data_IF_623349574176
#
_entry.id   IF_623349574176
#
_cell.length_a   1.000
_cell.length_b   1.000
_cell.length_c   1.000
_cell.angle_alpha   90.00
_cell.angle_beta   90.00
_cell.angle_gamma   90.00
#
_symmetry.space_group_name_H-M   'P 1'
#
loop_
_entity.id
_entity.type
_entity.pdbx_description
1 polymer ?
#
# COMPACT_ATOMS: atom_id res chain seq x y z
N UNK A 1 -58.40 -15.95 -54.27
CA UNK A 1 -59.49 -14.55 -55.09
C UNK A 1 -58.71 -13.26 -54.79
N UNK A 2 -58.64 -12.80 -55.05
CA UNK A 2 -58.40 -11.09 -54.96
C UNK A 2 -59.63 -10.22 -55.07
N UNK A 3 -59.48 -9.79 -54.23
CA UNK A 3 -60.54 -8.39 -54.08
C UNK A 3 -59.80 -7.35 -53.00
N UNK A 4 -59.39 -6.52 -53.11
CA UNK A 4 -58.75 -4.77 -53.72
C UNK A 4 -59.37 -3.77 -52.44
N UNK A 5 -58.51 -2.52 -52.50
CA UNK A 5 -58.93 -1.69 -51.65
C UNK A 5 -59.92 -0.63 -51.69
N UNK A 6 -60.25 0.00 -51.14
CA UNK A 6 -60.94 1.42 -51.21
C UNK A 6 -62.68 1.53 -50.64
N UNK A 7 -62.58 2.29 -49.95
CA UNK A 7 -64.16 3.23 -49.60
C UNK A 7 -64.32 2.99 -48.60
N UNK A 8 -64.89 4.16 -47.34
CA UNK A 8 -65.48 5.31 -47.90
C UNK A 8 -65.49 5.87 -46.29
N UNK A 9 -65.20 7.37 -46.30
CA UNK A 9 -65.32 8.57 -45.41
C UNK A 9 -66.78 8.58 -45.10
N UNK A 10 -67.23 9.18 -44.10
CA UNK A 10 -67.50 10.44 -43.82
C UNK A 10 -68.42 9.87 -42.08
N UNK A 11 -68.07 11.21 -41.37
CA UNK A 11 -69.29 11.66 -40.60
C UNK A 11 -69.34 11.40 -39.01
N UNK A 12 -68.69 12.03 -38.40
CA UNK A 12 -68.84 12.77 -37.03
C UNK A 12 -68.01 13.80 -36.29
N UNK A 13 -68.42 14.67 -36.17
CA UNK A 13 -67.80 15.86 -35.06
C UNK A 13 -68.54 15.55 -34.08
N UNK A 14 -67.45 15.73 -32.66
CA UNK A 14 -67.18 16.81 -31.46
C UNK A 14 -66.73 15.48 -30.39
N UNK A 15 -65.60 16.27 -29.87
CA UNK A 15 -65.59 17.11 -28.47
C UNK A 15 -64.11 17.25 -27.94
N UNK A 16 -63.15 18.33 -28.25
CA UNK A 16 -62.42 18.57 -27.73
C UNK A 16 -62.25 18.32 -26.08
N UNK A 17 -61.33 17.53 -25.83
CA UNK A 17 -60.80 17.56 -24.47
C UNK A 17 -59.15 18.08 -24.57
N UNK A 18 -59.03 18.78 -24.02
CA UNK A 18 -57.36 19.10 -24.27
C UNK A 18 -56.65 18.79 -23.03
N UNK A 19 -56.20 17.46 -22.86
CA UNK A 19 -55.12 17.00 -22.15
C UNK A 19 -53.75 17.74 -22.67
N UNK A 20 -53.40 18.47 -21.34
CA UNK A 20 -52.27 19.56 -21.10
C UNK A 20 -51.39 17.87 -20.88
N UNK A 21 -50.32 17.63 -21.93
CA UNK A 21 -49.57 16.65 -21.82
C UNK A 21 -48.46 17.82 -21.43
N UNK A 22 -48.61 17.61 -19.50
CA UNK A 22 -47.18 17.75 -19.46
C UNK A 22 -45.82 17.22 -19.60
N UNK A 23 -45.05 18.31 -20.65
CA UNK A 23 -43.98 17.61 -20.75
C UNK A 23 -42.91 17.40 -19.88
N UNK A 24 -43.23 15.87 -19.40
CA UNK A 24 -42.09 14.74 -18.21
C UNK A 24 -40.44 15.43 -18.69
N UNK A 25 -40.40 16.56 -18.53
CA UNK A 25 -38.83 16.82 -18.72
C UNK A 25 -37.88 15.60 -18.37
N UNK A 26 -37.27 15.32 -19.58
CA UNK A 26 -36.41 14.12 -19.77
C UNK A 26 -35.18 14.66 -18.99
N UNK A 27 -35.26 14.33 -17.80
CA UNK A 27 -33.48 15.25 -17.01
C UNK A 27 -32.65 14.70 -17.36
N UNK A 28 -32.02 15.91 -18.29
CA UNK A 28 -30.56 15.28 -19.03
C UNK A 28 -29.91 14.10 -17.58
N UNK A 29 -29.47 13.12 -17.95
CA UNK A 29 -28.96 12.55 -16.70
C UNK A 29 -27.43 13.17 -16.99
N UNK A 30 -27.14 13.99 -15.96
CA UNK A 30 -25.69 14.78 -15.52
C UNK A 30 -24.60 13.63 -15.66
N UNK A 31 -23.58 13.64 -16.58
CA UNK A 31 -22.60 12.75 -16.79
C UNK A 31 -21.79 12.26 -15.07
N UNK A 32 -21.92 11.83 -14.93
CA UNK A 32 -21.31 10.84 -13.79
C UNK A 32 -19.85 11.70 -13.13
N UNK A 33 -19.83 12.59 -12.68
CA UNK A 33 -18.28 13.08 -12.11
C UNK A 33 -17.52 12.17 -12.47
N UNK A 34 -16.22 12.54 -13.05
CA UNK A 34 -14.93 11.71 -13.41
C UNK A 34 -13.95 12.27 -12.65
N UNK A 35 -12.78 10.89 -11.58
CA UNK A 35 -11.99 11.41 -10.39
C UNK A 35 -11.12 10.49 -11.31
N UNK A 36 -9.95 11.08 -11.20
CA UNK A 36 -8.75 10.50 -11.67
C UNK A 36 -8.26 10.29 -10.23
N UNK A 37 -7.14 9.18 -9.64
CA UNK A 37 -6.51 8.61 -9.06
C UNK A 37 -5.23 8.25 -9.20
N UNK A 38 -4.27 8.82 -8.87
CA UNK A 38 -2.66 8.50 -9.55
C UNK A 38 -1.78 8.11 -8.66
N UNK A 39 -1.55 6.70 -8.53
CA UNK A 39 -0.70 6.02 -7.43
C UNK A 39 0.24 5.01 -7.63
N UNK A 40 0.30 4.01 -6.65
CA UNK A 40 0.84 2.60 -7.51
C UNK A 40 -0.27 1.39 -7.39
N UNK A 41 0.34 0.52 -7.93
CA UNK A 41 -0.66 -1.21 -8.31
C UNK A 41 -1.09 -1.44 -6.71
N UNK A 42 -0.46 -1.10 -5.42
CA UNK A 42 -0.89 -1.93 -4.17
C UNK A 42 -2.52 -1.47 -4.36
N UNK A 43 -2.83 -0.17 -4.35
CA UNK A 43 -4.29 -0.14 -4.24
C UNK A 43 -5.30 0.59 -4.80
N UNK A 44 -4.25 1.04 -6.40
CA UNK A 44 -4.82 1.09 -7.69
C UNK A 44 -5.40 -0.22 -8.37
N UNK A 45 -6.59 -1.33 -7.56
CA UNK A 45 -6.40 -2.65 -8.18
C UNK A 45 -7.77 -2.35 -8.91
N UNK A 46 -8.29 -3.25 -9.97
CA UNK A 46 -9.37 -2.90 -10.55
C UNK A 46 -11.02 -3.52 -10.02
N UNK A 47 -10.41 -4.49 -8.93
CA UNK A 47 -11.68 -4.66 -8.41
C UNK A 47 -11.93 -3.81 -7.07
N UNK A 48 -11.04 -2.84 -6.84
CA UNK A 48 -11.50 -1.98 -6.07
C UNK A 48 -12.45 -0.46 -6.78
N UNK A 49 -11.39 0.26 -8.27
CA UNK A 49 -11.94 0.64 -8.97
C UNK A 49 -13.30 0.52 -8.94
N UNK A 50 -14.29 -0.90 -9.80
CA UNK A 50 -15.18 -1.54 -9.79
C UNK A 50 -16.54 -1.47 -8.57
N UNK A 51 -15.38 -1.52 -7.26
CA UNK A 51 -16.54 -1.49 -6.20
C UNK A 51 -17.04 0.22 -5.80
N UNK A 52 -15.69 0.32 -6.03
CA UNK A 52 -16.23 2.34 -5.86
C UNK A 52 -17.31 2.86 -6.66
N UNK A 53 -17.09 3.08 -8.05
CA UNK A 53 -17.81 2.94 -8.81
C UNK A 53 -19.42 2.99 -9.12
N UNK A 54 -19.72 1.48 -8.41
CA UNK A 54 -20.49 1.18 -7.91
C UNK A 54 -21.35 1.73 -7.06
N UNK A 55 -20.66 2.21 -5.51
CA UNK A 55 -21.19 2.05 -4.90
C UNK A 55 -21.41 3.95 -4.62
N UNK A 56 -20.79 4.21 -5.50
CA UNK A 56 -20.55 5.94 -5.48
C UNK A 56 -21.21 6.64 -6.22
N UNK A 57 -21.11 6.03 -7.60
CA UNK A 57 -21.91 6.40 -8.80
C UNK A 57 -20.97 6.97 -9.59
N UNK A 58 -19.88 7.20 -9.61
CA UNK A 58 -19.08 8.03 -10.28
C UNK A 58 -18.13 7.06 -11.36
N UNK A 59 -17.58 7.77 -11.92
CA UNK A 59 -16.64 7.38 -12.89
C UNK A 59 -15.08 7.39 -12.21
N UNK A 60 -14.57 6.56 -12.09
CA UNK A 60 -12.73 6.46 -11.32
C UNK A 60 -12.01 6.14 -12.88
N UNK A 61 -10.86 7.43 -12.93
CA UNK A 61 -9.90 6.72 -13.86
C UNK A 61 -8.81 6.77 -13.00
N UNK A 62 -7.84 4.94 -12.88
CA UNK A 62 -6.93 4.83 -12.48
C UNK A 62 -5.76 5.26 -13.06
N UNK A 63 -4.37 5.86 -12.96
CA UNK A 63 -3.11 5.83 -13.32
C UNK A 63 -2.43 5.05 -12.65
N UNK A 64 -2.20 4.36 -12.90
CA UNK A 64 -1.13 3.17 -11.35
C UNK A 64 0.60 3.10 -12.23
N UNK A 65 0.96 3.35 -11.67
CA UNK A 65 2.78 3.25 -11.38
C UNK A 65 3.13 3.53 -10.85
N UNK A 66 4.81 3.13 -10.96
CA UNK A 66 5.97 2.77 -10.08
C UNK A 66 6.26 4.07 -9.55
N UNK A 67 6.22 4.11 -7.83
CA UNK A 67 6.95 5.20 -6.79
C UNK A 67 7.08 6.47 -7.48
N UNK A 68 8.37 6.17 -7.95
CA UNK A 68 9.51 7.55 -8.20
C UNK A 68 8.64 8.47 -9.60
N UNK A 69 8.10 7.44 -10.74
CA UNK A 69 7.33 8.06 -11.71
C UNK A 69 6.23 8.49 -11.50
N UNK A 70 5.01 8.05 -10.24
CA UNK A 70 3.98 8.51 -9.77
C UNK A 70 4.13 9.89 -8.47
N UNK A 71 5.19 9.82 -7.70
CA UNK A 71 5.49 11.06 -7.15
C UNK A 71 5.99 11.88 -8.02
N UNK A 72 7.23 12.03 -8.90
CA UNK A 72 7.56 13.08 -9.90
C UNK A 72 6.46 13.60 -10.85
N UNK A 73 5.37 12.64 -11.15
CA UNK A 73 4.34 13.36 -12.01
C UNK A 73 3.18 14.21 -11.03
N UNK A 74 3.47 13.78 -9.68
CA UNK A 74 2.16 14.40 -8.85
C UNK A 74 3.04 15.85 -8.28
N UNK A 75 4.09 15.48 -8.30
CA UNK A 75 4.76 17.06 -7.52
C UNK A 75 5.54 18.22 -9.01
N UNK A 76 5.12 17.40 -10.23
CA UNK A 76 5.38 18.64 -11.55
C UNK A 76 4.00 18.73 -11.58
N UNK A 77 2.94 18.28 -12.08
CA UNK A 77 1.94 18.46 -12.56
C UNK A 77 0.56 17.55 -11.79
N UNK A 78 -0.25 18.80 -10.45
CA UNK A 78 -0.84 18.50 -9.93
C UNK A 78 -2.40 18.64 -10.69
N UNK A 79 -2.23 19.05 -11.72
CA UNK A 79 -3.65 19.20 -12.77
C UNK A 79 -4.02 17.95 -13.72
N UNK A 80 -3.07 16.73 -13.26
CA UNK A 80 -2.86 15.86 -14.00
C UNK A 80 -3.60 14.61 -12.83
N UNK A 81 -4.19 14.90 -11.87
CA UNK A 81 -4.81 14.25 -11.16
C UNK A 81 -5.75 14.96 -10.06
N UNK A 82 -6.78 14.12 -9.31
CA UNK A 82 -7.84 14.35 -8.48
C UNK A 82 -7.13 14.36 -7.21
N UNK A 83 -6.55 12.59 -7.02
CA UNK A 83 -6.59 12.01 -5.62
C UNK A 83 -5.25 11.39 -6.10
N UNK A 84 -4.01 10.98 -4.97
CA UNK A 84 -2.87 10.82 -5.15
C UNK A 84 -2.89 10.01 -3.94
N UNK A 85 -2.88 8.39 -4.84
CA UNK A 85 -2.56 7.81 -3.30
C UNK A 85 -1.01 6.83 -3.67
N UNK A 86 -0.08 6.95 -2.58
CA UNK A 86 0.86 6.36 -2.41
C UNK A 86 1.16 6.07 -0.43
N UNK A 87 2.45 6.33 -0.32
CA UNK A 87 2.98 5.91 0.88
C UNK A 87 3.78 7.09 1.72
N UNK A 88 3.39 7.82 2.96
CA UNK A 88 3.66 8.92 3.57
C UNK A 88 4.93 9.40 3.35
N UNK A 89 6.15 8.41 2.91
CA UNK A 89 7.41 9.26 2.70
C UNK A 89 7.46 10.18 1.55
N UNK A 90 6.24 10.07 0.23
CA UNK A 90 5.97 11.53 -0.22
C UNK A 90 5.51 12.47 0.20
N UNK A 91 5.22 12.18 0.99
CA UNK A 91 4.25 13.67 1.48
C UNK A 91 5.12 15.00 1.61
N UNK A 92 6.33 15.15 2.31
CA UNK A 92 7.42 16.46 2.16
C UNK A 92 7.42 16.94 1.01
N UNK A 93 7.78 15.91 -0.11
CA UNK A 93 7.55 16.12 -1.70
C UNK A 93 6.78 16.97 -2.02
N UNK A 94 5.36 16.30 -2.31
CA UNK A 94 4.31 16.97 -2.33
C UNK A 94 3.90 18.23 -1.79
N UNK A 95 4.00 18.16 -0.12
CA UNK A 95 3.81 19.22 0.26
C UNK A 95 4.52 20.77 -0.04
N UNK A 96 5.90 20.88 -0.07
CA UNK A 96 6.89 21.67 -0.49
C UNK A 96 6.49 22.02 -1.82
N UNK A 97 6.49 20.91 -2.83
CA UNK A 97 6.16 21.88 -4.16
C UNK A 97 4.35 22.22 -4.25
N UNK A 98 3.53 22.14 -3.44
CA UNK A 98 1.99 22.74 -3.39
C UNK A 98 1.28 21.87 -4.34
N UNK A 99 1.78 20.68 -3.97
CA UNK A 99 0.83 19.77 -5.46
C UNK A 99 -0.46 19.50 -4.80
N UNK A 100 -0.16 18.98 -3.30
CA UNK A 100 -1.76 19.13 -2.55
C UNK A 100 -2.34 19.79 -1.64
N UNK A 101 -3.10 20.09 -1.17
CA UNK A 101 -3.97 20.55 -0.45
C UNK A 101 -4.18 19.88 1.09
N UNK A 102 -4.23 20.85 1.79
CA UNK A 102 -5.27 19.86 3.04
C UNK A 102 -6.31 19.56 3.02
N UNK A 103 -6.57 18.97 3.35
CA UNK A 103 -8.04 17.72 3.93
C UNK A 103 -8.85 18.37 5.01
N UNK A 104 -9.78 19.00 5.03
CA UNK A 104 -10.82 18.91 6.42
C UNK A 104 -11.28 17.70 6.68
N UNK A 105 -11.23 17.75 8.13
CA UNK A 105 -11.36 16.69 8.78
C UNK A 105 -12.92 16.22 9.25
N UNK A 106 -13.44 17.35 9.59
CA UNK A 106 -15.37 17.63 9.49
C UNK A 106 -15.69 17.17 8.10
N UNK A 107 -15.16 16.76 7.03
CA UNK A 107 -15.72 16.24 6.29
C UNK A 107 -15.50 15.07 5.74
N UNK A 108 -14.91 14.01 6.49
CA UNK A 108 -14.32 12.70 6.71
C UNK A 108 -14.81 11.96 7.74
N UNK A 109 -16.27 11.61 7.47
CA UNK A 109 -17.12 10.90 8.37
C UNK A 109 -16.66 9.72 10.04
N UNK A 110 -15.78 8.74 9.50
CA UNK A 110 -14.92 8.20 10.34
C UNK A 110 -13.72 8.25 10.90
N UNK A 111 -13.62 9.82 10.60
CA UNK A 111 -12.17 10.43 11.44
C UNK A 111 -11.88 10.03 12.66
N UNK A 112 -13.02 10.23 13.32
CA UNK A 112 -12.65 9.58 14.83
C UNK A 112 -12.18 8.17 14.80
N UNK A 113 -12.89 7.11 14.07
CA UNK A 113 -12.41 5.73 14.19
C UNK A 113 -10.88 5.90 13.68
N UNK A 114 -10.18 6.86 12.91
CA UNK A 114 -8.70 6.34 12.53
C UNK A 114 -7.80 6.47 13.84
N UNK A 115 -7.12 4.58 13.49
CA UNK A 115 -6.22 4.20 14.68
C UNK A 115 -5.39 4.92 15.24
N UNK A 116 -4.76 4.93 16.47
CA UNK A 116 -3.66 5.39 16.60
C UNK A 116 -1.85 5.35 15.97
N UNK A 117 -2.16 4.03 15.38
CA UNK A 117 -0.74 4.02 14.28
C UNK A 117 -0.79 5.30 13.26
N UNK A 118 -2.03 5.88 12.64
CA UNK A 118 -2.28 6.54 11.99
C UNK A 118 -1.93 7.69 12.18
N UNK A 119 -2.33 8.29 13.92
CA UNK A 119 -3.12 9.65 14.16
C UNK A 119 -1.78 9.63 15.32
N UNK A 120 -0.81 8.84 15.80
CA UNK A 120 0.41 9.29 16.82
C UNK A 120 1.42 8.28 16.77
N UNK A 121 1.85 7.36 15.21
CA UNK A 121 2.93 6.60 15.24
C UNK A 121 2.70 5.13 15.42
N UNK A 122 1.42 4.99 16.77
CA UNK A 122 1.97 3.39 17.92
C UNK A 122 0.31 3.25 18.27
N UNK A 123 0.22 1.79 18.19
CA UNK A 123 -1.21 0.85 18.29
C UNK A 123 -1.73 1.25 19.94
N UNK A 124 -0.48 0.91 20.78
CA UNK A 124 -0.61 1.11 22.05
C UNK A 124 0.60 1.61 22.61
N UNK A 125 0.73 2.00 23.73
CA UNK A 125 1.55 2.71 24.46
C UNK A 125 3.24 2.59 24.22
N UNK A 126 2.84 1.29 24.84
CA UNK A 126 4.22 -0.13 24.53
C UNK A 126 5.29 -0.03 23.13
N UNK A 127 4.18 0.14 21.82
CA UNK A 127 4.42 0.13 20.61
C UNK A 127 5.83 1.01 20.15
N UNK A 128 6.74 0.67 19.95
CA UNK A 128 7.95 1.04 19.04
C UNK A 128 7.23 1.86 17.89
N UNK A 129 7.31 3.28 18.16
CA UNK A 129 7.02 4.15 16.94
C UNK A 129 7.89 3.62 15.63
N UNK A 130 9.29 3.64 15.85
CA UNK A 130 10.40 3.40 14.70
C UNK A 130 11.16 4.73 14.31
N UNK A 131 11.59 3.90 13.66
CA UNK A 131 12.19 5.44 13.15
C UNK A 131 11.68 6.06 11.29
N UNK A 132 12.17 7.34 10.94
CA UNK A 132 11.66 7.67 9.55
C UNK A 132 10.79 7.92 9.63
N UNK A 133 9.92 8.04 7.94
CA UNK A 133 8.57 8.98 8.28
C UNK A 133 7.38 8.07 8.76
N UNK A 134 7.48 8.24 10.15
CA UNK A 134 6.11 7.72 10.87
C UNK A 134 5.00 8.28 10.37
N UNK A 135 3.81 8.21 9.96
CA UNK A 135 3.01 8.79 9.56
C UNK A 135 2.37 10.08 10.41
N UNK A 136 2.41 9.63 11.76
CA UNK A 136 1.69 11.21 11.98
C UNK A 136 2.49 11.98 12.32
N UNK A 137 3.75 12.46 11.84
CA UNK A 137 4.95 13.58 11.70
C UNK A 137 4.96 14.27 10.90
N UNK A 138 4.06 14.26 9.81
CA UNK A 138 3.52 14.46 8.86
C UNK A 138 2.03 14.61 8.36
N UNK A 139 1.30 14.40 9.15
CA UNK A 139 -0.39 14.10 9.49
C UNK A 139 -0.63 15.70 8.96
N UNK A 140 -0.64 16.43 10.14
CA UNK A 140 -1.64 17.90 10.62
C UNK A 140 -0.97 19.00 9.76
N UNK A 141 -1.25 19.51 8.87
CA UNK A 141 -1.33 20.74 8.80
C UNK A 141 -1.20 22.02 9.49
N UNK A 142 -0.19 22.50 9.95
CA UNK A 142 -0.17 23.13 10.91
C UNK A 142 -0.70 25.12 10.93
N UNK A 143 -0.64 26.08 11.24
CA UNK A 143 -0.83 27.58 10.78
C UNK A 143 -0.26 27.79 9.98
N UNK A 144 1.83 27.35 10.59
CA UNK A 144 2.56 28.19 9.89
C UNK A 144 2.66 27.35 8.43
N UNK A 145 2.02 26.86 8.07
CA UNK A 145 2.38 26.25 6.70
C UNK A 145 3.54 24.57 6.59
N UNK A 146 3.71 24.00 8.07
CA UNK A 146 4.49 23.57 7.90
C UNK A 146 3.45 22.18 8.69
N UNK A 147 3.58 20.92 8.00
CA UNK A 147 3.43 19.42 8.76
C UNK A 147 3.78 19.02 10.00
N UNK A 148 3.50 18.68 10.86
CA UNK A 148 3.78 17.99 11.85
C UNK A 148 2.41 16.94 12.49
N UNK A 149 2.79 16.44 14.41
CA UNK A 149 2.54 15.86 14.96
C UNK A 149 1.30 16.27 15.80
N UNK A 150 1.19 17.51 16.11
CA UNK A 150 0.55 18.75 16.67
C UNK A 150 -1.28 18.17 16.08
N UNK A 151 -2.25 18.11 16.40
CA UNK A 151 -3.79 18.23 15.77
C UNK A 151 -4.30 19.37 15.67
N UNK A 152 -4.90 19.30 14.36
CA UNK A 152 -5.53 20.85 13.97
C UNK A 152 -6.76 19.95 12.85
N UNK A 153 -7.75 20.87 12.52
CA UNK A 153 -8.62 20.26 12.07
C UNK A 153 -8.48 19.77 10.38
N UNK A 154 -7.27 19.99 10.23
CA UNK A 154 -6.70 20.16 8.52
C UNK A 154 -5.15 19.26 8.33
N UNK A 155 -5.80 18.28 7.43
CA UNK A 155 -4.65 17.05 7.72
C UNK A 155 -3.99 16.80 6.18
N UNK A 156 -2.76 16.81 5.94
CA UNK A 156 -1.80 16.55 4.48
C UNK A 156 -2.11 15.39 3.77
N UNK A 157 -3.11 14.44 4.39
CA UNK A 157 -3.43 13.33 3.87
C UNK A 157 -4.50 12.35 4.66
N UNK A 158 -5.44 11.55 3.73
CA UNK A 158 -5.80 10.38 4.87
C UNK A 158 -5.10 9.39 4.81
N UNK A 159 -4.80 8.60 6.07
CA UNK A 159 -4.44 7.89 6.06
C UNK A 159 -5.48 6.57 6.13
N UNK A 160 -5.27 5.63 5.37
CA UNK A 160 -5.99 4.52 4.89
C UNK A 160 -5.64 2.87 5.17
N UNK A 161 -4.24 2.79 4.02
CA UNK A 161 -3.66 1.29 4.30
C UNK A 161 -2.89 1.61 4.76
N UNK A 162 -1.98 0.08 5.38
CA UNK A 162 -0.70 0.19 5.79
C UNK A 162 -0.19 -1.15 6.49
N UNK A 163 1.11 -1.43 6.17
CA UNK A 163 2.25 -2.66 6.97
C UNK A 163 2.83 -2.38 7.64
N UNK A 164 3.33 -3.75 8.22
CA UNK A 164 4.94 -3.96 8.34
C UNK A 164 5.64 -5.28 7.83
N UNK A 165 6.38 -4.74 6.81
CA UNK A 165 6.97 -5.82 5.91
C UNK A 165 8.49 -6.31 6.13
N UNK A 166 8.67 -7.09 6.04
CA UNK A 166 9.73 -8.15 6.37
C UNK A 166 10.28 -9.14 5.23
N UNK A 167 11.21 -9.92 5.37
CA UNK A 167 11.80 -11.14 4.44
C UNK A 167 10.72 -12.47 4.84
N UNK A 168 10.55 -13.11 3.70
CA UNK A 168 10.54 -14.39 3.42
C UNK A 168 11.51 -15.47 3.15
N UNK A 169 11.24 -16.78 3.32
CA UNK A 169 12.02 -17.71 3.81
C UNK A 169 11.33 -18.81 3.04
N UNK A 170 11.80 -20.01 2.58
CA UNK A 170 11.18 -21.18 2.07
C UNK A 170 11.89 -22.28 3.09
N UNK A 171 10.80 -22.56 3.68
CA UNK A 171 10.96 -23.72 4.83
C UNK A 171 11.45 -24.92 4.84
N UNK A 172 11.36 -25.47 3.78
CA UNK A 172 11.87 -26.61 2.74
C UNK A 172 13.37 -26.49 3.10
N UNK A 173 14.27 -25.15 2.81
CA UNK A 173 15.63 -25.04 2.48
C UNK A 173 16.31 -24.39 3.90
N UNK A 174 15.51 -23.62 4.60
CA UNK A 174 15.78 -22.41 5.70
C UNK A 174 15.28 -23.29 6.92
N UNK A 175 15.93 -23.97 8.15
CA UNK A 175 15.36 -23.74 9.38
C UNK A 175 14.35 -23.02 9.71
N UNK A 176 13.45 -23.27 10.21
CA UNK A 176 12.02 -22.59 11.08
C UNK A 176 12.62 -21.83 12.36
N UNK A 177 12.88 -20.21 12.22
CA UNK A 177 13.14 -19.64 13.39
C UNK A 177 11.89 -19.63 14.32
N UNK A 178 12.43 -18.83 15.35
CA UNK A 178 11.02 -18.19 16.62
C UNK A 178 10.69 -17.16 15.87
N UNK A 179 9.76 -16.26 16.14
CA UNK A 179 9.22 -15.13 15.71
C UNK A 179 10.08 -13.98 17.06
N UNK A 180 10.83 -13.11 16.94
CA UNK A 180 10.88 -12.40 17.58
C UNK A 180 12.39 -12.22 18.08
N UNK A 181 13.38 -13.89 18.02
CA UNK A 181 13.89 -14.35 18.62
C UNK A 181 14.86 -14.71 17.50
N UNK A 182 14.69 -15.87 16.78
CA UNK A 182 15.81 -16.22 15.82
C UNK A 182 16.04 -15.53 14.42
N UNK A 183 14.45 -15.35 14.03
CA UNK A 183 14.06 -14.64 12.69
C UNK A 183 14.59 -14.08 12.88
N UNK A 184 15.94 -12.71 11.65
CA UNK A 184 16.73 -11.87 12.00
C UNK A 184 16.99 -11.29 10.29
N UNK A 185 16.48 -9.83 10.09
CA UNK A 185 16.89 -9.66 8.80
C UNK A 185 18.46 -9.69 8.11
N UNK A 186 19.45 -9.85 9.25
CA UNK A 186 20.76 -10.63 9.40
C UNK A 186 20.96 -11.86 8.35
N UNK A 187 19.76 -12.55 8.08
CA UNK A 187 20.10 -13.78 7.42
C UNK A 187 20.02 -12.99 5.31
N UNK A 188 19.49 -12.08 5.19
CA UNK A 188 19.54 -11.44 3.76
C UNK A 188 21.05 -11.35 3.53
N UNK A 189 21.77 -11.30 4.20
CA UNK A 189 23.70 -11.59 4.15
C UNK A 189 24.23 -12.29 4.96
N UNK A 190 23.77 -13.66 5.24
CA UNK A 190 24.13 -14.57 5.69
C UNK A 190 24.84 -15.25 4.40
N UNK A 191 26.30 -15.81 5.20
CA UNK A 191 26.96 -16.70 3.59
C UNK A 191 26.53 -17.50 3.18
N UNK A 192 25.75 -18.37 4.25
CA UNK A 192 25.29 -19.19 4.01
C UNK A 192 23.96 -19.60 3.05
N UNK A 193 23.23 -18.51 2.33
CA UNK A 193 22.75 -18.19 1.17
C UNK A 193 23.25 -18.04 0.17
N UNK A 194 24.38 -17.90 -0.30
CA UNK A 194 25.11 -17.10 -1.07
C UNK A 194 24.49 -17.74 -2.53
N UNK A 195 23.99 -17.16 -2.87
CA UNK A 195 23.65 -17.29 -4.87
C UNK A 195 22.09 -17.23 -4.50
N UNK A 196 21.33 -17.39 -3.10
CA UNK A 196 20.41 -17.64 -3.25
C UNK A 196 19.30 -16.54 -2.52
N UNK A 197 19.96 -15.00 -2.24
CA UNK A 197 19.18 -14.21 -1.76
C UNK A 197 18.87 -13.19 -3.03
N UNK A 198 17.29 -12.47 -2.63
CA UNK A 198 16.92 -11.69 -3.46
C UNK A 198 16.37 -10.03 -2.89
N UNK A 199 16.35 -9.33 -3.34
CA UNK A 199 16.17 -7.74 -2.58
C UNK A 199 15.07 -7.03 -3.25
N UNK A 200 14.49 -6.16 -2.72
CA UNK A 200 13.70 -5.50 -3.49
C UNK A 200 14.63 -4.42 -4.69
N UNK A 201 14.58 -4.02 -4.97
CA UNK A 201 14.91 -2.57 -6.45
C UNK A 201 13.95 -1.77 -6.34
N UNK A 202 14.05 -0.95 -4.74
CA UNK A 202 13.20 0.33 -4.27
C UNK A 202 14.23 1.10 -3.50
N UNK A 203 14.48 2.14 -3.92
CA UNK A 203 15.54 2.93 -3.09
C UNK A 203 15.18 3.11 -1.66
N UNK A 204 14.03 3.73 -1.76
CA UNK A 204 13.23 4.09 -0.46
C UNK A 204 12.66 2.68 0.38
N UNK A 205 13.07 1.56 0.16
CA UNK A 205 12.69 0.59 0.81
C UNK A 205 13.65 -0.56 0.68
N UNK A 206 14.13 -1.06 -0.23
CA UNK A 206 15.05 -2.05 -0.28
C UNK A 206 16.50 -1.66 0.93
N UNK A 207 17.12 -0.04 0.55
CA UNK A 207 18.00 0.47 1.26
C UNK A 207 18.13 -0.31 2.90
N UNK A 208 16.38 0.16 3.03
CA UNK A 208 16.00 0.10 4.62
C UNK A 208 16.31 -1.81 4.96
N UNK A 209 15.77 -2.31 4.10
CA UNK A 209 16.04 -4.05 4.03
C UNK A 209 17.64 -4.38 4.39
N UNK A 210 18.12 -3.88 3.46
CA UNK A 210 19.55 -4.17 3.58
C UNK A 210 20.65 -3.08 4.83
N UNK A 211 19.94 -2.07 5.42
CA UNK A 211 20.44 -1.29 6.48
C UNK A 211 19.59 -2.77 7.82
N UNK A 212 19.14 -2.54 8.03
CA UNK A 212 18.93 -3.83 9.12
C UNK A 212 19.32 -4.81 8.86
N UNK A 213 19.48 -5.44 7.63
CA UNK A 213 20.49 -6.66 7.54
C UNK A 213 21.83 -6.36 8.14
N UNK A 214 22.65 -5.51 7.57
CA UNK A 214 23.71 -4.88 7.96
C UNK A 214 24.11 -4.48 9.14
N UNK A 215 23.04 -4.06 10.10
CA UNK A 215 23.08 -4.09 11.15
C UNK A 215 23.11 -4.70 12.33
N UNK A 216 22.38 -5.98 11.98
CA UNK A 216 21.58 -7.19 12.69
C UNK A 216 22.95 -8.68 12.15
N UNK A 217 23.59 -7.65 11.53
CA UNK A 217 25.07 -8.72 11.22
C UNK A 217 26.35 -7.98 11.80
N UNK A 218 26.27 -6.69 12.77
CA UNK A 218 27.10 -6.30 13.21
C UNK A 218 28.25 -5.33 11.93
N UNK A 219 28.12 -5.50 10.83
CA UNK A 219 28.65 -4.74 10.04
C UNK A 219 29.13 -3.33 9.92
N UNK A 220 27.85 -2.76 10.30
CA UNK A 220 27.67 -1.00 10.07
C UNK A 220 26.72 -0.79 11.06
N UNK A 221 26.85 0.55 11.72
CA UNK A 221 25.76 0.84 13.05
C UNK A 221 25.49 2.46 12.02
N UNK A 222 23.50 2.67 12.60
CA UNK A 222 23.42 3.52 12.37
C UNK A 222 22.89 4.66 13.62
N UNK A 223 23.15 6.14 13.58
CA UNK A 223 22.79 7.44 14.51
C UNK A 223 21.34 7.02 14.16
N UNK A 224 21.13 7.24 12.88
CA UNK A 224 19.53 7.27 12.34
C UNK A 224 19.27 6.21 11.39
N UNK A 225 18.75 5.61 11.12
CA UNK A 225 18.46 4.03 10.29
C UNK A 225 17.15 4.94 9.28
N UNK A 226 16.80 5.73 10.15
CA UNK A 226 15.36 6.32 9.26
C UNK A 226 16.44 7.96 8.25
N UNK A 227 17.41 8.08 8.81
CA UNK A 227 18.01 9.74 7.84
C UNK A 227 19.59 9.12 8.04
N UNK A 228 20.17 8.49 7.53
CA UNK A 228 21.59 7.86 7.44
C UNK A 228 22.63 8.47 6.55
N UNK A 229 23.43 9.44 7.01
CA UNK A 229 24.13 10.27 6.40
C UNK A 229 25.29 9.42 5.71
N UNK A 230 25.67 10.49 4.48
CA UNK A 230 26.47 10.33 4.00
C UNK A 230 27.61 9.03 4.10
N UNK A 231 28.34 8.93 4.93
CA UNK A 231 29.45 8.05 5.00
C UNK A 231 28.74 6.56 5.81
N UNK A 232 27.31 6.82 7.09
CA UNK A 232 27.01 5.59 6.82
C UNK A 232 26.31 5.08 5.27
N UNK A 233 25.80 5.71 4.42
CA UNK A 233 25.15 5.66 3.02
C UNK A 233 26.49 4.67 2.52
N UNK A 234 27.35 5.34 2.47
CA UNK A 234 28.84 4.37 2.25
C UNK A 234 29.35 3.41 2.28
N UNK A 235 29.23 3.09 3.94
CA UNK A 235 29.48 2.51 4.07
C UNK A 235 28.42 0.48 3.69
N UNK A 236 27.15 1.28 4.06
CA UNK A 236 25.89 0.14 3.87
C UNK A 236 26.05 -0.39 2.16
N UNK A 237 26.71 0.52 1.02
CA UNK A 237 26.70 0.02 0.00
C UNK A 237 28.02 -0.27 -0.14
N UNK A 238 29.27 -0.23 0.42
CA UNK A 238 30.77 -0.85 0.03
C UNK A 238 30.36 -2.06 0.55
N UNK A 239 29.01 -2.74 1.48
CA UNK A 239 29.08 -3.72 2.01
C UNK A 239 28.47 -4.81 0.72
N UNK A 240 26.97 -4.12 0.11
CA UNK A 240 25.88 -4.37 -0.59
C UNK A 240 26.65 -4.86 -1.95
N UNK A 241 27.89 -4.11 -2.05
CA UNK A 241 28.32 -4.08 -3.54
C UNK A 241 29.28 -5.15 -3.70
N UNK A 242 30.42 -5.30 -2.27
CA UNK A 242 30.99 -6.66 -2.21
C UNK A 242 30.18 -7.75 -1.94
N UNK A 243 28.91 -8.23 -1.35
CA UNK A 243 28.18 -9.20 -1.65
C UNK A 243 28.06 -9.55 -3.02
N UNK A 244 27.15 -8.21 -3.87
CA UNK A 244 26.74 -8.61 -4.76
C UNK A 244 28.46 -8.86 -5.31
N UNK A 245 29.19 -8.81 -5.66
CA UNK A 245 30.76 -8.99 -6.13
C UNK A 245 31.38 -10.31 -6.25
N UNK A 246 30.88 -10.73 -4.90
CA UNK A 246 30.72 -12.36 -4.78
C UNK A 246 29.91 -13.08 -5.07
N UNK A 247 29.07 -12.52 -5.76
CA UNK A 247 28.04 -13.47 -6.12
C UNK A 247 26.37 -14.00 -5.18
N UNK A 248 26.52 -13.12 -3.92
CA UNK A 248 25.54 -12.96 -2.58
C UNK A 248 24.40 -13.08 -3.07
N UNK A 249 23.57 -12.07 -3.90
CA UNK A 249 22.19 -12.18 -4.48
C UNK A 249 22.14 -12.69 -5.85
N UNK A 250 21.07 -13.71 -5.80
CA UNK A 250 20.26 -13.95 -7.30
C UNK A 250 19.97 -13.07 -8.22
N UNK A 251 19.60 -12.08 -7.87
CA UNK A 251 18.83 -10.80 -8.18
C UNK A 251 18.41 -9.61 -7.48
N UNK A 252 17.87 -8.78 -8.05
CA UNK A 252 17.00 -7.61 -7.40
C UNK A 252 15.43 -7.98 -8.35
N UNK A 253 14.28 -7.49 -7.64
CA UNK A 253 12.77 -7.78 -7.83
C UNK A 253 12.16 -6.21 -7.92
N UNK A 254 11.22 -6.04 -8.70
CA UNK A 254 10.94 -4.95 -9.19
C UNK A 254 9.33 -4.90 -8.52
N UNK A 255 8.39 -6.01 -8.45
CA UNK A 255 7.21 -6.59 -8.63
C UNK A 255 6.90 -7.72 -7.45
N UNK A 256 5.74 -7.48 -7.11
CA UNK A 256 5.09 -9.05 -6.60
C UNK A 256 5.41 -10.01 -7.14
N UNK A 257 4.98 -10.34 -8.70
CA UNK A 257 4.92 -11.31 -9.22
C UNK A 257 7.09 -11.80 -9.56
N UNK A 258 7.77 -10.74 -9.70
CA UNK A 258 8.98 -11.09 -9.95
C UNK A 258 9.68 -11.95 -8.57
N UNK A 259 9.63 -10.96 -7.52
CA UNK A 259 9.39 -11.76 -6.31
C UNK A 259 8.99 -13.24 -6.04
N UNK A 260 7.86 -13.06 -6.19
CA UNK A 260 7.24 -14.87 -6.35
C UNK A 260 7.56 -15.63 -7.74
N UNK A 261 8.54 -15.02 -8.54
CA UNK A 261 8.71 -16.03 -8.98
C UNK A 261 10.44 -16.56 -8.85
N UNK A 262 10.95 -15.52 -8.05
CA UNK A 262 12.28 -16.11 -7.69
C UNK A 262 12.43 -17.29 -6.45
N UNK A 263 11.00 -17.16 -5.60
CA UNK A 263 11.01 -18.25 -4.73
C UNK A 263 10.41 -19.68 -5.32
N UNK A 264 9.86 -19.24 -6.43
CA UNK A 264 9.11 -20.26 -7.27
C UNK A 264 10.14 -21.09 -7.90
N UNK A 265 11.06 -20.44 -8.34
CA UNK A 265 11.65 -21.03 -9.33
C UNK A 265 13.17 -21.88 -8.66
N UNK A 266 13.38 -21.75 -7.49
CA UNK A 266 14.34 -22.02 -6.50
C UNK A 266 15.75 -20.63 -6.41
N UNK A 267 15.79 -19.55 -7.14
CA UNK A 267 16.96 -18.59 -7.66
C UNK A 267 16.54 -18.36 -5.70
N UNK A 268 15.54 -17.86 -5.48
CA UNK A 268 16.16 -17.56 -4.02
C UNK A 268 15.22 -18.14 -2.84
N UNK A 269 15.50 -18.72 -1.82
CA UNK A 269 15.40 -19.03 -0.62
C UNK A 269 15.49 -18.50 0.23
N UNK A 270 15.56 -16.68 0.59
CA UNK A 270 15.17 -15.33 1.43
C UNK A 270 15.30 -14.58 0.48
N UNK A 271 13.91 -13.69 0.92
CA UNK A 271 14.06 -12.39 -0.05
C UNK A 271 13.80 -11.80 0.63
N UNK A 272 13.93 -9.91 0.77
CA UNK A 272 12.86 -8.99 1.54
C UNK A 272 11.57 -9.15 0.58
N UNK A 273 10.46 -9.01 1.52
CA UNK A 273 9.30 -9.82 0.76
C UNK A 273 8.08 -8.72 1.50
N UNK A 274 6.66 -8.73 0.68
CA UNK A 274 5.66 -7.84 0.50
C UNK A 274 4.77 -8.74 1.57
N UNK A 275 3.91 -8.72 2.08
CA UNK A 275 2.88 -9.70 2.25
C UNK A 275 2.14 -10.34 1.00
N UNK A 276 1.68 -9.58 0.68
CA UNK A 276 0.91 -10.68 -0.79
C UNK A 276 1.86 -11.51 -1.70
N UNK A 277 2.78 -11.49 -1.47
CA UNK A 277 4.39 -12.32 -2.11
C UNK A 277 4.13 -13.59 -1.74
N UNK A 278 3.80 -13.72 -0.68
CA UNK A 278 4.10 -14.95 0.71
C UNK A 278 2.52 -14.96 0.72
N UNK A 279 1.53 -14.89 0.45
CA UNK A 279 0.45 -15.29 0.75
C UNK A 279 -0.27 -15.85 -0.69
N UNK A 280 0.97 -15.61 -2.13
CA UNK A 280 0.66 -16.32 -3.59
C UNK A 280 1.30 -17.35 -3.63
N UNK A 281 2.46 -17.30 -2.57
CA UNK A 281 3.77 -18.72 -2.37
C UNK A 281 3.16 -19.75 -1.87
N UNK A 282 2.25 -19.41 -0.49
CA UNK A 282 1.53 -20.61 0.21
C UNK A 282 -0.26 -20.72 -0.55
N UNK A 283 0.04 -19.84 -1.49
CA UNK A 283 -1.54 -20.82 -2.31
C UNK A 283 -0.74 -21.25 -3.26
N UNK A 284 0.11 -21.28 -3.75
CA UNK A 284 1.08 -21.96 -5.27
C UNK A 284 1.65 -23.36 -3.92
N UNK A 285 1.00 -23.68 -3.30
CA UNK A 285 1.79 -24.87 -1.77
C UNK A 285 3.60 -24.51 -1.82
N UNK A 286 4.19 -23.49 -1.73
CA UNK A 286 5.35 -23.37 -1.20
C UNK A 286 5.38 -22.98 -0.15
N UNK A 287 5.91 -23.71 0.53
CA UNK A 287 5.78 -23.24 2.25
C UNK A 287 6.69 -22.28 2.58
N UNK A 288 6.37 -21.05 2.31
CA UNK A 288 6.89 -19.79 2.90
C UNK A 288 6.33 -19.46 4.13
N UNK A 289 7.43 -18.91 4.64
CA UNK A 289 7.18 -17.94 5.94
C UNK A 289 7.58 -17.06 5.85
N UNK A 290 6.46 -15.89 6.38
CA UNK A 290 6.87 -14.52 6.11
C UNK A 290 7.16 -14.42 7.63
N UNK A 291 8.63 -13.70 7.72
CA UNK A 291 9.42 -13.49 8.90
C UNK A 291 8.90 -12.89 9.64
N UNK A 292 9.05 -12.76 11.35
CA UNK A 292 8.82 -11.66 12.55
C UNK A 292 10.34 -11.79 12.83
N UNK A 293 10.88 -10.41 12.55
CA UNK A 293 12.21 -9.83 12.67
C UNK A 293 12.63 -9.35 14.11
N UNK A 294 13.37 -10.42 15.17
CA UNK A 294 13.41 -10.01 16.45
C UNK A 294 14.26 -7.91 16.42
N UNK A 295 14.82 -7.68 15.23
CA UNK A 295 14.97 -6.48 15.01
C UNK A 295 14.06 -5.23 14.48
N UNK A 296 13.00 -6.10 14.03
CA UNK A 296 11.57 -5.26 14.39
C UNK A 296 11.04 -5.03 12.46
N UNK A 297 9.99 -4.76 12.17
CA UNK A 297 9.90 -4.48 10.89
C UNK A 297 10.23 -3.52 10.24
N UNK A 298 10.20 -3.50 9.20
CA UNK A 298 10.14 -2.29 8.35
C UNK A 298 8.31 -1.80 7.64
N UNK A 299 8.49 -0.80 8.39
CA UNK A 299 6.53 -0.47 8.53
C UNK A 299 6.81 0.74 6.92
N UNK A 300 5.36 0.82 6.37
CA UNK A 300 4.88 2.00 5.30
C UNK A 300 3.18 2.11 5.87
N UNK A 301 3.04 3.44 5.64
CA UNK A 301 1.31 4.00 5.84
C UNK A 301 1.28 4.27 4.43
N UNK A 302 0.31 3.83 3.38
CA UNK A 302 -0.70 4.59 2.62
C UNK A 302 -1.49 5.77 3.03
N UNK A 303 -1.28 6.54 2.39
CA UNK A 303 -1.78 8.24 2.24
C UNK A 303 -2.72 8.08 0.89
N UNK A 304 -3.70 8.93 0.90
CA UNK A 304 -4.67 10.09 -0.05
C UNK A 304 -4.38 11.26 0.32
N UNK A 305 -4.40 11.45 -0.98
CA UNK A 305 -3.70 13.41 -0.88
C UNK A 305 -4.77 13.82 -1.81
N UNK A 306 -5.61 15.05 -1.64
CA UNK A 306 -6.22 15.98 -2.62
C UNK A 306 -5.00 16.99 -3.17
N UNK A 307 -5.18 16.92 -4.37
CA UNK A 307 -4.69 17.75 -5.08
C UNK A 307 -5.03 19.41 -5.76
N UNK A 308 -3.96 19.98 -5.19
CA UNK A 308 -4.52 21.15 -5.21
C UNK A 308 -4.96 22.05 -6.47
N UNK A 309 -5.02 21.08 -7.42
CA UNK A 309 -5.47 21.75 -8.75
C UNK A 309 -7.35 21.05 -8.87
N UNK A 310 -7.36 20.66 -8.17
CA UNK A 310 -8.74 19.69 -7.97
C UNK A 310 -10.18 20.60 -8.09
N UNK A 311 -10.99 20.83 -8.92
CA UNK A 311 -12.09 21.47 -9.28
C UNK A 311 -13.27 21.46 -8.32
N UNK A 312 -13.91 22.46 -7.30
CA UNK A 312 -15.10 22.01 -6.44
C UNK A 312 -16.03 21.20 -6.80
N UNK A 313 -16.43 20.85 -7.75
CA UNK A 313 -17.27 19.80 -8.45
C UNK A 313 -16.42 18.64 -8.19
N UNK A 314 -15.34 18.11 -8.41
CA UNK A 314 -14.85 17.04 -8.16
C UNK A 314 -13.99 16.83 -6.77
N UNK A 315 -13.98 17.75 -6.00
CA UNK A 315 -13.64 17.92 -4.36
C UNK A 315 -14.84 17.11 -3.56
N UNK A 316 -15.93 17.39 -4.23
CA UNK A 316 -17.21 16.44 -4.00
C UNK A 316 -16.95 14.62 -3.83
N UNK A 317 -16.52 14.83 -5.56
CA UNK A 317 -16.27 13.50 -5.49
C UNK A 317 -15.09 12.76 -4.60
N UNK A 318 -13.88 13.42 -4.57
CA UNK A 318 -12.92 12.83 -4.31
C UNK A 318 -13.14 12.79 -2.75
N UNK A 319 -13.95 13.51 -1.86
CA UNK A 319 -14.41 13.34 -0.43
C UNK A 319 -15.08 12.35 -0.07
N UNK A 320 -16.07 11.83 -1.25
CA UNK A 320 -16.75 10.72 -0.76
C UNK A 320 -15.96 9.57 -1.21
N UNK A 321 -15.35 9.22 -2.15
CA UNK A 321 -13.82 8.07 -2.28
C UNK A 321 -13.30 7.90 -1.52
N UNK A 322 -12.83 9.45 -0.71
CA UNK A 322 -11.72 9.30 0.93
C UNK A 322 -13.00 8.37 1.66
N UNK A 323 -14.01 8.71 2.13
CA UNK A 323 -14.81 8.48 3.07
C UNK A 323 -15.71 6.95 2.52
N UNK A 324 -15.38 6.45 1.09
CA UNK A 324 -15.98 4.87 0.93
C UNK A 324 -14.29 4.23 1.24
N UNK A 325 -13.46 4.82 1.03
CA UNK A 325 -12.30 3.73 1.71
C UNK A 325 -12.24 3.70 2.87
N UNK A 326 -12.85 4.54 3.93
CA UNK A 326 -12.78 4.03 5.24
C UNK A 326 -14.07 3.73 5.72
N UNK A 327 -15.16 3.53 5.13
CA UNK A 327 -16.33 2.34 5.57
C UNK A 327 -16.13 0.95 5.43
N UNK A 328 -14.61 0.26 4.87
CA UNK A 328 -14.40 -0.74 5.57
C UNK A 328 -14.41 -1.80 4.62
N UNK A 329 -15.19 -1.73 3.81
CA UNK A 329 -15.12 -2.52 2.51
C UNK A 329 -14.40 -2.86 1.45
N UNK A 330 -13.21 -1.56 0.98
CA UNK A 330 -11.79 -2.15 0.64
C UNK A 330 -11.08 -2.28 1.58
N UNK A 331 -11.25 -2.10 2.38
CA UNK A 331 -10.04 -2.65 3.91
C UNK A 331 -10.41 -3.86 4.31
N UNK A 332 -11.41 -4.69 3.66
CA UNK A 332 -12.01 -6.16 4.00
C UNK A 332 -10.98 -6.41 2.50
N UNK A 333 -10.98 -5.95 1.40
CA UNK A 333 -10.55 -6.28 -0.06
C UNK A 333 -8.86 -6.88 0.43
N UNK A 334 -7.87 -5.24 0.97
CA UNK A 334 -7.12 -5.22 1.48
C UNK A 334 -5.99 -6.33 2.06
N UNK A 335 -6.86 -7.04 3.10
CA UNK A 335 -7.02 -7.64 4.48
C UNK A 335 -6.78 -8.83 4.29
N UNK A 336 -7.28 -9.18 2.68
CA UNK A 336 -7.52 -10.98 2.53
C UNK A 336 -5.98 -10.99 1.30
N UNK A 337 -5.13 -10.02 1.15
CA UNK A 337 -4.09 -9.67 0.59
C UNK A 337 -2.64 -9.60 1.90
N UNK A 338 -3.64 -9.59 3.32
CA UNK A 338 -2.50 -9.45 4.43
C UNK A 338 -1.92 -8.14 4.65
N UNK A 339 -2.72 -7.44 4.34
CA UNK A 339 -2.33 -5.67 4.10
C UNK A 339 -3.44 -5.07 6.04
N UNK A 340 -3.17 -4.57 6.52
CA UNK A 340 -4.07 -3.78 7.46
C UNK A 340 -4.54 -2.34 7.16
N UNK A 341 -5.71 -1.77 7.91
CA UNK A 341 -6.35 -0.55 7.23
C UNK A 341 -6.58 0.15 8.63
N UNK A 342 -6.65 1.89 8.53
CA UNK A 342 -6.65 2.91 9.39
C UNK A 342 -8.12 2.67 10.19
N UNK A 343 -9.11 2.25 9.72
CA UNK A 343 -10.04 1.93 10.42
C UNK A 343 -11.05 -0.14 10.56
N UNK A 344 -9.68 -0.16 11.68
CA UNK A 344 -9.63 -2.06 11.57
C UNK A 344 -11.65 -2.48 12.00
N UNK A 345 -12.18 -1.44 12.67
CA UNK A 345 -13.63 -1.78 13.23
C UNK A 345 -14.30 -2.14 11.94
N UNK A 346 -14.04 -0.84 11.46
CA UNK A 346 -15.62 -0.85 9.97
C UNK A 346 -15.02 -1.98 8.79
N UNK A 347 -13.33 -2.65 8.37
CA UNK A 347 -13.27 -3.61 7.98
C UNK A 347 -13.67 -4.88 8.49
N UNK A 348 -14.19 -5.04 9.35
CA UNK A 348 -14.36 -6.45 10.71
C UNK A 348 -15.77 -6.20 9.97
N UNK A 349 -16.85 -5.29 10.03
CA UNK A 349 -18.29 -5.96 9.47
C UNK A 349 -18.07 -6.42 8.47
N UNK A 350 -17.12 -6.29 7.35
CA UNK A 350 -17.15 -6.89 6.16
C UNK A 350 -16.29 -8.20 5.79
N UNK A 351 -15.66 -9.07 7.09
CA UNK A 351 -15.33 -10.18 7.51
C UNK A 351 -15.62 -11.25 7.98
N UNK A 352 -15.43 -12.30 7.64
CA UNK A 352 -15.77 -13.60 8.58
C UNK A 352 -15.02 -13.43 9.77
N UNK A 353 -15.79 -14.16 10.76
CA UNK A 353 -15.06 -14.03 11.95
C UNK A 353 -13.56 -14.78 12.18
N UNK A 354 -13.41 -15.92 11.14
CA UNK A 354 -12.52 -16.76 11.06
C UNK A 354 -10.79 -15.59 10.22
N UNK A 355 -11.60 -14.95 8.69
CA UNK A 355 -10.89 -14.19 8.59
C UNK A 355 -10.20 -13.02 9.69
N UNK A 356 -11.38 -12.21 10.36
CA UNK A 356 -10.72 -11.56 10.80
C UNK A 356 -9.52 -12.02 12.29
N UNK A 357 -10.42 -13.39 12.86
CA UNK A 357 -9.25 -14.05 13.68
C UNK A 357 -7.72 -14.69 13.48
N UNK A 358 -8.01 -14.48 11.83
CA UNK A 358 -6.67 -14.89 11.41
C UNK A 358 -5.70 -13.44 11.13
N UNK A 359 -5.99 -12.43 10.57
CA UNK A 359 -5.48 -11.61 9.97
C UNK A 359 -5.41 -10.33 10.94
N UNK A 360 -6.11 -9.79 11.81
CA UNK A 360 -6.20 -9.21 12.81
C UNK A 360 -5.64 -10.21 14.31
N UNK A 361 -6.31 -10.86 14.97
CA UNK A 361 -6.27 -11.76 15.80
C UNK A 361 -5.30 -12.16 16.22
N UNK A 362 -4.22 -12.65 15.14
CA UNK A 362 -3.36 -13.60 15.32
C UNK A 362 -3.91 -15.07 15.10
N UNK A 363 -4.97 -15.17 15.54
CA UNK A 363 -5.57 -16.75 15.93
C UNK A 363 -4.97 -17.87 14.36
N UNK A 364 -5.16 -19.00 15.09
CA UNK A 364 -5.11 -20.13 13.47
C UNK A 364 -6.59 -19.90 13.32
N UNK A 365 -6.51 -20.21 11.87
CA UNK A 365 -7.13 -20.42 10.99
C UNK A 365 -8.80 -21.77 11.30
N UNK A 366 -9.37 -21.20 11.37
CA UNK A 366 -10.54 -22.48 11.99
C UNK A 366 -11.14 -23.19 10.91
N UNK A 367 -11.64 -22.26 9.36
CA UNK A 367 -11.45 -22.73 8.45
C UNK A 367 -10.30 -22.29 7.39
N UNK A 368 -10.34 -23.10 5.74
CA UNK A 368 -9.49 -22.26 5.03
C UNK A 368 -9.34 -20.68 4.71
N UNK A 369 -8.69 -19.87 4.98
CA UNK A 369 -8.65 -18.41 5.06
C UNK A 369 -8.56 -18.19 3.17
N UNK A 370 -9.17 -17.50 2.27
CA UNK A 370 -8.74 -17.32 1.12
C UNK A 370 -8.59 -15.60 0.65
N UNK A 371 -8.00 -15.57 -0.18
CA UNK A 371 -7.09 -14.29 -0.53
C UNK A 371 -7.77 -13.60 -1.51
N UNK A 372 -7.57 -12.65 -1.65
CA UNK A 372 -8.72 -11.89 -3.08
C UNK A 372 -8.61 -12.27 -4.24
N UNK A 373 -7.90 -13.28 -4.75
CA UNK A 373 -7.89 -13.84 -6.02
C UNK A 373 -9.04 -15.18 -5.73
N UNK A 374 -9.48 -15.20 -4.54
CA UNK A 374 -10.13 -16.60 -4.21
C UNK A 374 -9.15 -17.86 -3.87
N UNK A 375 -7.96 -17.45 -4.14
CA UNK A 375 -7.21 -19.00 -3.65
C UNK A 375 -7.02 -19.41 -2.45
N UNK A 376 -6.69 -20.86 -1.59
CA UNK A 376 -6.66 -20.52 -0.50
C UNK A 376 -4.95 -20.45 0.09
N UNK A 377 -4.86 -18.97 0.62
CA UNK A 377 -3.66 -18.61 1.37
C UNK A 377 -3.22 -19.09 2.91
N UNK A 378 -4.23 -19.43 3.30
CA UNK A 378 -4.19 -20.46 4.76
C UNK A 378 -5.01 -21.52 4.68
N UNK A 379 -4.63 -22.81 5.19
CA UNK A 379 -5.06 -24.44 5.80
C UNK A 379 -5.67 -23.57 7.08
N UNK A 380 -6.57 -25.21 7.78
CA UNK A 380 -7.49 -25.01 8.77
C UNK A 380 -5.66 -24.86 9.93
N UNK A 381 -5.83 -24.43 10.95
CA UNK A 381 -4.66 -24.81 11.84
C UNK A 381 -3.30 -24.06 11.57
N UNK A 382 -3.59 -23.15 9.92
CA UNK A 382 -2.17 -22.41 10.14
C UNK A 382 -2.36 -21.06 10.79
N UNK A 383 -1.42 -20.06 11.29
CA UNK A 383 -1.31 -19.68 12.13
C UNK A 383 -0.09 -18.52 11.32
N UNK A 384 -0.69 -17.35 11.44
CA UNK A 384 0.13 -16.20 10.47
C UNK A 384 1.71 -15.80 11.70
N UNK A 385 2.76 -15.38 11.24
CA UNK A 385 3.53 -15.49 12.02
C UNK A 385 3.92 -13.90 12.82
N UNK A 386 4.20 -13.79 14.11
CA UNK A 386 4.46 -12.37 14.09
C UNK A 386 2.91 -11.85 15.03
N UNK A 387 2.65 -13.10 15.42
CA UNK A 387 1.37 -12.68 15.79
C UNK A 387 -0.30 -11.92 15.54
N UNK A 388 -0.36 -11.09 15.97
CA UNK A 388 -1.86 -10.20 16.12
C UNK A 388 -1.16 -8.68 15.55
N UNK A 389 -2.65 -8.37 14.80
CA UNK A 389 -1.93 -6.80 14.40
C UNK A 389 -1.50 -6.09 15.51
N UNK A 390 -1.86 -6.06 16.31
CA UNK A 390 -1.01 -5.41 17.58
C UNK A 390 0.41 -5.85 18.25
N UNK A 391 0.66 -7.39 17.90
CA UNK A 391 1.68 -7.18 18.51
C UNK A 391 2.99 -7.09 16.97
N UNK A 392 2.62 -7.58 16.13
CA UNK A 392 3.16 -6.92 15.09
C UNK A 392 3.63 -5.27 14.74
N UNK A 393 2.58 -4.54 15.01
CA UNK A 393 2.98 -2.73 14.96
C UNK A 393 3.49 -2.75 16.23
N UNK A 394 3.93 -3.50 17.52
CA UNK A 394 4.65 -3.13 18.62
C UNK A 394 6.12 -2.94 18.26
N UNK A 395 6.66 -3.82 17.10
CA UNK A 395 8.42 -3.69 16.82
C UNK A 395 8.29 -3.14 15.24
N UNK A 396 7.63 -1.96 15.04
CA UNK A 396 8.52 -1.22 14.10
C UNK A 396 9.58 -1.06 14.32
N UNK A 397 10.79 -1.36 13.43
CA UNK A 397 12.00 -0.87 13.64
C UNK A 397 12.25 0.94 12.43
N UNK A 398 11.76 0.65 11.90
CA UNK A 398 11.86 1.88 10.56
C UNK A 398 10.53 2.20 9.45
N UNK A 399 10.23 3.06 9.56
CA UNK A 399 9.67 3.57 8.57
C UNK A 399 9.92 3.81 7.22
N UNK A 400 9.68 3.44 6.03
CA UNK A 400 9.99 4.07 4.70
C UNK A 400 9.84 5.54 4.85
N UNK A 401 11.42 6.18 4.21
CA UNK A 401 11.44 7.41 3.88
C UNK A 401 11.89 7.91 2.98
N UNK A 402 11.58 8.90 2.33
CA UNK A 402 12.61 9.50 1.89
C UNK A 402 13.82 10.35 2.54
N UNK A 403 14.98 10.36 2.63
CA UNK A 403 15.53 10.49 3.56
C UNK A 403 16.46 11.71 3.47
N UNK A 404 17.23 12.57 4.16
CA UNK A 404 17.65 14.33 3.36
C UNK A 404 19.30 13.88 2.22
N UNK A 405 19.71 12.76 2.17
CA UNK A 405 20.38 12.73 1.25
C UNK A 405 20.08 11.52 0.04
N UNK A 406 18.88 11.59 -0.56
CA UNK A 406 17.90 11.11 -0.99
C UNK A 406 18.68 10.58 -2.43
N UNK A 407 18.91 11.96 -3.24
CA UNK A 407 19.57 12.11 -4.38
C UNK A 407 21.06 11.05 -4.31
N UNK A 408 21.82 11.30 -3.31
CA UNK A 408 22.95 10.41 -2.88
C UNK A 408 23.05 9.08 -2.78
N UNK A 409 21.66 8.36 -2.39
CA UNK A 409 21.21 7.03 -2.18
C UNK A 409 20.56 6.48 -3.48
N UNK A 410 19.86 7.37 -4.01
CA UNK A 410 20.00 7.06 -5.56
C UNK A 410 21.48 6.48 -6.52
N UNK A 411 22.34 7.38 -6.20
CA UNK A 411 23.35 7.09 -6.75
C UNK A 411 24.43 5.96 -6.72
N UNK A 412 24.27 5.66 -5.08
CA UNK A 412 25.08 4.49 -4.82
C UNK A 412 24.04 3.35 -5.02
N UNK A 413 22.62 3.24 -4.73
CA UNK A 413 21.97 2.06 -5.21
C UNK A 413 22.11 2.03 -6.83
N UNK A 414 22.88 2.72 -7.80
CA UNK A 414 22.21 2.90 -9.27
C UNK A 414 23.72 2.36 -9.24
N UNK A 415 25.05 2.64 -8.72
CA UNK A 415 26.07 1.61 -8.20
C UNK A 415 26.02 0.56 -8.09
N UNK A 416 25.28 0.21 -6.95
CA UNK A 416 24.87 -1.40 -6.53
C UNK A 416 24.28 -2.14 -7.38
N UNK A 417 23.14 -1.79 -8.55
CA UNK A 417 22.16 -2.41 -9.34
C UNK A 417 23.26 -2.68 -10.30
N UNK A 418 24.89 -1.73 -11.43
CA UNK A 418 25.29 -2.38 -12.13
C UNK A 418 26.79 -2.83 -11.61
N UNK A 419 26.93 -3.05 -10.32
CA UNK A 419 28.01 -3.92 -9.81
C UNK A 419 27.92 -5.34 -10.53
N UNK A 420 29.13 -5.59 -10.98
CA UNK A 420 29.62 -6.93 -11.51
C UNK A 420 29.89 -8.20 -10.85
N UNK A 421 29.82 -9.16 -10.68
CA UNK A 421 30.32 -10.48 -10.22
C UNK A 421 31.63 -10.24 -11.05
N UNK A 422 32.83 -10.67 -9.44
CA UNK A 422 34.19 -10.73 -9.89
C UNK A 422 34.42 -11.94 -10.98
N UNK A 423 35.04 -11.79 -12.25
CA UNK A 423 35.59 -12.96 -13.16
C UNK A 423 36.39 -13.61 -11.99
N UNK A 424 35.88 -14.98 -11.99
CA UNK A 424 37.40 -16.36 -11.14
C UNK A 424 37.88 -16.25 -12.24
#
# INVERSE_FOLDING_TARGET
MTISRRDAMARGLTAIAACSLGSLGAGARRRPVTLRVLGTHVTLQEQIRVAAERDLGIRIVFSPGGSASVLQRASTRPESFDVYEQWSNSINVLWRARAIQPIDTARIERWADVNGLSKMGQLTPESRIGRGDAPHTLLYAQADGTLGSVRTPSVSFLPYVHNADSFGYDTRVVPVGRAYEDESWGWLLDERWRGRVAIVNEPTIGIFDAALAARARGLVEFDDIGNMTTGEIDKLFEILIEHKREGHFSGVWNSVPESVQFMREGRAVIESMFSPGAATLRGDDIPVRYAAPREGYRAWHGVMCMSSAVSDEVREAAYAYMNWWLSGKPGAIMSRQGYYISVPDAAREHMTKNEWGYWYDGKPATAPVTGADGRVVASVGHRRNGGSYAERFRHVAVWNTVMDNYEYTLSRWGEFLTAEPRRG
#
